data_IF_019590601185
#
_entry.id   IF_019590601185
#
_cell.length_a   1.000
_cell.length_b   1.000
_cell.length_c   1.000
_cell.angle_alpha   90.00
_cell.angle_beta   90.00
_cell.angle_gamma   90.00
#
_symmetry.space_group_name_H-M   'P 1'
#
loop_
_entity.id
_entity.type
_entity.pdbx_description
1 polymer ?
#
# COMPACT_ATOMS: atom_id res chain seq x y z
N UNK A 1 -1.72 16.10 0.92
CA UNK A 1 -1.69 15.34 -0.84
C UNK A 1 -1.82 13.93 -1.06
N UNK A 2 -3.53 13.12 -1.37
CA UNK A 2 -3.66 12.14 -1.15
C UNK A 2 -3.32 11.10 -2.09
N UNK A 3 -2.42 9.93 -1.59
CA UNK A 3 -1.75 9.20 -2.14
C UNK A 3 -2.79 7.83 -2.46
N UNK A 4 -2.66 7.24 -3.55
CA UNK A 4 -4.07 6.14 -3.75
C UNK A 4 -3.17 4.85 -3.90
N UNK A 5 -2.78 4.23 -2.95
CA UNK A 5 -2.48 2.96 -2.93
C UNK A 5 -3.14 2.05 -3.70
N UNK A 6 -2.59 1.58 -4.64
CA UNK A 6 -3.32 0.57 -5.77
C UNK A 6 -2.15 -0.32 -5.51
N UNK A 7 -2.63 -1.96 -5.56
CA UNK A 7 -2.12 -3.56 -5.53
C UNK A 7 -1.30 -3.02 -6.61
N UNK A 8 -0.34 -2.92 -6.51
CA UNK A 8 1.09 -3.26 -7.95
C UNK A 8 1.23 -4.47 -8.52
N UNK A 9 1.74 -4.94 -9.52
CA UNK A 9 1.80 -6.29 -9.70
C UNK A 9 3.03 -6.88 -8.93
N UNK A 10 2.71 -7.22 -7.77
CA UNK A 10 3.53 -7.90 -6.70
C UNK A 10 4.24 -9.45 -6.70
N UNK A 11 3.90 -9.82 -7.79
CA UNK A 11 4.43 -11.30 -8.58
C UNK A 11 4.35 -11.65 -10.77
N UNK A 12 5.29 -11.62 -10.93
CA UNK A 12 5.00 -12.40 -12.60
C UNK A 12 4.18 -12.68 -12.36
N UNK A 13 2.97 -12.79 -12.81
CA UNK A 13 1.67 -13.83 -13.39
C UNK A 13 0.98 -13.91 -12.17
N UNK A 14 0.55 -13.07 -11.55
CA UNK A 14 -0.27 -13.20 -9.93
C UNK A 14 -1.17 -11.99 -10.43
N UNK A 15 -3.01 -12.13 -10.73
CA UNK A 15 -3.49 -11.28 -11.01
C UNK A 15 -4.20 -10.66 -9.73
N UNK A 16 -4.09 -11.15 -8.36
CA UNK A 16 -5.05 -11.22 -7.18
C UNK A 16 -4.62 -11.02 -5.98
N UNK A 17 -4.42 -10.26 -5.10
CA UNK A 17 -3.77 -10.43 -3.71
C UNK A 17 -4.92 -10.46 -2.80
N UNK A 18 -4.99 -11.31 -1.48
CA UNK A 18 -5.92 -11.01 -0.54
C UNK A 18 -4.97 -10.21 0.63
N UNK A 19 -5.93 -9.16 0.93
CA UNK A 19 -5.65 -8.55 2.30
C UNK A 19 -5.66 -9.37 3.39
N UNK A 20 -4.87 -10.14 4.23
CA UNK A 20 -4.94 -10.92 5.60
C UNK A 20 -5.45 -9.66 6.30
N UNK A 21 -5.11 -9.02 6.33
CA UNK A 21 -5.38 -7.69 8.00
C UNK A 21 -4.59 -6.37 7.75
N UNK A 22 -5.31 -5.41 7.98
CA UNK A 22 -5.00 -4.01 8.20
C UNK A 22 -4.14 -3.92 9.76
N UNK A 23 -3.01 -3.52 9.67
CA UNK A 23 -2.54 -2.60 11.26
C UNK A 23 -2.90 -0.98 11.36
N UNK A 24 -3.74 -1.03 10.28
CA UNK A 24 -4.08 0.75 10.59
C UNK A 24 -5.46 0.62 9.82
N UNK A 25 -6.17 2.39 10.86
CA UNK A 25 -7.66 2.13 10.50
C UNK A 25 -7.72 3.33 9.64
N UNK A 26 -8.85 3.84 9.19
CA UNK A 26 -9.81 5.33 8.65
C UNK A 26 -9.55 6.42 9.84
N UNK A 27 -8.77 7.31 8.95
CA UNK A 27 -8.00 8.44 10.30
C UNK A 27 -7.03 7.56 11.12
N UNK A 28 -6.36 6.87 11.30
CA UNK A 28 -5.22 6.07 11.53
C UNK A 28 -4.07 7.00 10.71
N UNK A 29 -2.66 7.55 11.90
CA UNK A 29 -2.10 8.31 11.87
C UNK A 29 -0.74 7.32 11.13
N UNK A 30 -0.12 7.51 10.17
CA UNK A 30 0.96 6.27 10.07
C UNK A 30 2.11 6.68 9.76
N UNK A 31 3.23 6.15 9.84
CA UNK A 31 4.87 7.04 9.83
C UNK A 31 5.81 5.97 8.54
N UNK A 32 6.43 6.60 8.12
CA UNK A 32 7.41 6.18 7.21
C UNK A 32 8.02 4.67 7.50
N UNK A 33 7.76 3.83 6.78
CA UNK A 33 8.51 2.54 7.38
C UNK A 33 7.52 1.70 8.18
N UNK A 34 6.87 2.43 8.29
CA UNK A 34 5.25 1.42 9.24
C UNK A 34 4.49 0.45 8.14
N UNK A 35 4.29 -0.58 8.41
CA UNK A 35 3.44 -1.86 7.76
C UNK A 35 1.90 -0.99 8.20
N UNK A 36 1.03 -1.10 6.60
CA UNK A 36 0.29 -0.49 7.29
C UNK A 36 -1.05 -1.87 6.82
N UNK A 37 -0.29 -3.05 5.84
CA UNK A 37 -1.47 -3.79 5.13
C UNK A 37 -0.77 -5.00 5.32
N UNK A 38 -1.32 -6.53 5.51
CA UNK A 38 -0.02 -7.48 4.93
C UNK A 38 -1.35 -7.75 3.87
N UNK A 39 -0.65 -8.47 3.10
CA UNK A 39 -1.41 -9.05 1.79
C UNK A 39 -0.57 -10.34 1.31
N UNK A 40 -1.50 -11.77 1.38
CA UNK A 40 -1.05 -12.99 1.09
C UNK A 40 -1.81 -12.86 0.04
N UNK A 41 -0.47 -13.86 -0.91
CA UNK A 41 -0.58 -14.05 -2.33
C UNK A 41 -0.48 -15.72 -2.32
N UNK A 42 -0.45 -15.94 -3.42
CA UNK A 42 -0.66 -17.98 -3.43
C UNK A 42 0.99 -18.58 -3.06
N UNK A 43 1.95 -17.32 -3.34
CA UNK A 43 3.42 -17.64 -3.23
C UNK A 43 3.81 -17.20 -1.81
N UNK A 44 3.60 -16.60 -1.39
CA UNK A 44 4.03 -15.34 -0.09
C UNK A 44 3.15 -14.39 0.43
N UNK A 45 3.89 -14.13 1.89
CA UNK A 45 3.38 -12.85 2.22
C UNK A 45 4.04 -11.76 2.18
N UNK A 46 3.34 -10.86 1.79
CA UNK A 46 4.34 -9.59 1.69
C UNK A 46 2.92 -8.20 2.49
N UNK A 47 4.38 -7.72 3.05
CA UNK A 47 3.84 -6.36 3.89
C UNK A 47 4.16 -5.31 2.84
N UNK A 48 2.97 -4.30 2.95
CA UNK A 48 2.88 -3.15 2.64
C UNK A 48 3.34 -2.06 3.02
N UNK A 49 4.80 -1.59 3.49
CA UNK A 49 5.13 -0.34 4.03
C UNK A 49 4.77 1.00 3.84
N UNK A 50 4.63 1.94 4.50
CA UNK A 50 4.26 3.29 4.23
C UNK A 50 5.69 3.68 3.66
N UNK A 51 5.38 4.44 2.24
CA UNK A 51 6.51 4.78 2.23
C UNK A 51 6.98 6.03 2.69
N UNK A 52 5.80 7.05 3.09
CA UNK A 52 5.59 8.17 3.79
C UNK A 52 4.84 8.52 4.92
N UNK A 53 5.43 9.43 6.15
CA UNK A 53 4.51 9.54 6.94
C UNK A 53 3.15 10.72 6.61
N UNK A 54 1.74 9.87 6.84
CA UNK A 54 0.50 10.19 6.70
C UNK A 54 -0.60 10.04 7.53
N UNK A 55 -1.98 10.25 7.14
CA UNK A 55 -2.70 9.78 7.91
C UNK A 55 -3.80 8.50 6.62
N UNK A 56 -4.33 7.52 7.27
CA UNK A 56 -5.01 6.96 6.31
C UNK A 56 -6.41 7.88 6.17
N UNK A 57 -6.77 8.23 4.28
CA UNK A 57 -7.60 9.01 4.64
C UNK A 57 -8.94 7.77 3.98
N UNK A 58 -9.25 7.05 3.41
CA UNK A 58 -9.90 5.62 3.28
C UNK A 58 -9.73 4.77 2.93
N UNK A 59 -10.25 3.40 3.68
CA UNK A 59 -9.97 2.41 3.08
C UNK A 59 -10.89 1.55 2.59
N UNK A 60 -10.71 0.97 0.60
CA UNK A 60 -11.61 0.04 0.15
C UNK A 60 -11.41 -0.84 -0.08
N UNK A 61 -10.31 -1.50 0.47
CA UNK A 61 -10.02 -3.22 0.30
C UNK A 61 -10.04 -3.44 2.10
N UNK A 62 -11.39 -4.65 2.08
CA UNK A 62 -11.47 -5.19 3.63
C UNK A 62 -10.22 -6.14 3.96
N UNK A 63 -10.06 -6.45 5.24
CA UNK A 63 -9.00 -7.68 5.62
C UNK A 63 -9.88 -9.04 5.47
N UNK A 64 -9.62 -9.78 4.87
CA UNK A 64 -9.84 -11.09 4.17
C UNK A 64 -10.44 -11.02 2.93
N UNK A 65 -10.25 -9.74 2.19
CA UNK A 65 -10.55 -9.47 1.07
C UNK A 65 -9.84 -9.97 -0.54
N UNK A 66 -10.42 -10.32 -1.07
CA UNK A 66 -9.19 -10.41 -2.07
C UNK A 66 -9.49 -9.52 -3.36
N UNK A 67 -8.84 -8.92 -3.97
CA UNK A 67 -8.26 -7.72 -4.87
C UNK A 67 -7.79 -7.96 -5.60
N UNK A 68 -7.80 -7.80 -7.33
CA UNK A 68 -7.19 -7.69 -8.49
C UNK A 68 -5.92 -6.48 -8.70
N UNK A 69 -5.37 -6.95 -9.06
CA UNK A 69 -4.08 -6.06 -9.74
C UNK A 69 -4.15 -5.01 -10.16
N UNK A 70 -4.06 -4.02 -9.52
CA UNK A 70 -4.40 -2.41 -9.86
C UNK A 70 -5.20 -1.67 -9.38
N UNK A 71 -6.10 -2.62 -9.04
CA UNK A 71 -7.46 -2.00 -7.59
C UNK A 71 -7.02 -1.36 -6.76
N UNK A 72 -7.67 -0.14 -6.35
CA UNK A 72 -7.48 0.96 -5.26
C UNK A 72 -8.00 0.20 -3.82
N UNK A 73 -6.77 -0.15 -2.86
CA UNK A 73 -6.52 -0.45 -1.80
C UNK A 73 -7.05 0.60 -0.72
N UNK A 74 -6.29 1.41 -0.59
CA UNK A 74 -6.50 2.67 0.43
C UNK A 74 -5.68 4.41 -0.19
N UNK A 75 -6.43 4.99 0.02
CA UNK A 75 -6.02 6.10 0.28
C UNK A 75 -5.43 6.85 1.18
N UNK A 76 -4.42 7.45 1.12
CA UNK A 76 -2.87 7.61 2.32
C UNK A 76 -3.31 9.26 1.58
N UNK A 77 -3.20 9.97 2.86
CA UNK A 77 -3.17 11.63 2.94
C UNK A 77 -1.71 11.93 3.27
N UNK A 78 -1.03 12.07 2.27
CA UNK A 78 0.38 12.69 2.59
C UNK A 78 0.43 14.08 3.61
N UNK A 79 1.13 13.96 4.83
CA UNK A 79 1.07 15.22 5.49
C UNK A 79 2.50 16.40 4.43
N UNK A 80 1.92 17.12 4.17
CA UNK A 80 2.91 17.56 2.97
C UNK A 80 4.03 18.11 3.49
N UNK A 81 5.06 17.30 2.62
CA UNK A 81 6.52 16.85 3.50
C UNK A 81 7.24 16.03 3.18
N UNK A 82 6.50 14.81 2.76
CA UNK A 82 7.13 13.29 2.68
C UNK A 82 7.29 13.13 1.18
N UNK A 83 8.82 13.52 0.80
CA UNK A 83 9.66 13.65 -0.63
C UNK A 83 9.20 12.52 -1.13
N UNK A 84 8.73 12.15 -2.45
CA UNK A 84 9.24 10.73 -3.42
C UNK A 84 10.40 9.88 -3.23
N UNK A 85 10.70 9.18 -3.06
CA UNK A 85 11.66 8.43 -3.37
C UNK A 85 12.21 8.65 -4.91
N UNK A 86 12.98 9.95 -5.03
CA UNK A 86 14.01 10.42 -6.14
C UNK A 86 14.44 8.93 -6.86
N UNK A 87 13.66 8.56 -7.64
CA UNK A 87 14.35 7.37 -8.32
C UNK A 87 15.74 7.54 -9.35
N UNK A 88 16.81 7.75 -8.42
CA UNK A 88 18.27 7.86 -9.11
C UNK A 88 18.61 6.40 -9.63
N UNK A 89 18.99 6.54 -10.64
CA UNK A 89 19.63 5.38 -11.66
C UNK A 89 18.82 4.47 -12.64
N UNK A 90 18.52 4.90 -13.69
CA UNK A 90 19.33 4.13 -15.28
C UNK A 90 19.37 5.20 -16.15
N UNK A 91 20.49 5.35 -16.91
CA UNK A 91 21.20 4.87 -17.49
C UNK A 91 21.52 4.63 -18.98
N UNK A 92 21.90 5.79 -19.61
CA UNK A 92 22.87 5.75 -20.92
C UNK A 92 23.29 6.80 -21.32
#
# INVERSE_FOLDING_TARGET
MALEFRLPDIGEGVAEGEVVKWLVAEGDSVKEDQPLVEVMTDKATVEIPCPASGTVKRIHAEPGKVVPVGSVLVEIELAAGAAAPRIAAHGH
#
